data_IF_025562572472
#
_entry.id   IF_025562572472
#
_cell.length_a   1.000
_cell.length_b   1.000
_cell.length_c   1.000
_cell.angle_alpha   90.00
_cell.angle_beta   90.00
_cell.angle_gamma   90.00
#
_symmetry.space_group_name_H-M   'P 1'
#
loop_
_entity.id
_entity.type
_entity.pdbx_description
1 polymer ?
#
# COMPACT_ATOMS: atom_id res chain seq x y z
N UNK A 1 -5.71 -19.08 -10.43
CA UNK A 1 -5.26 -17.32 -9.81
C UNK A 1 -4.87 -17.42 -8.53
N UNK A 2 -3.70 -17.69 -8.18
CA UNK A 2 -2.33 -17.87 -7.26
C UNK A 2 -1.36 -17.95 -7.53
N UNK A 3 -0.49 -17.56 -8.69
CA UNK A 3 0.79 -17.44 -8.42
C UNK A 3 2.27 -16.87 -7.77
N UNK A 4 0.95 -15.63 -7.05
CA UNK A 4 1.86 -14.80 -6.36
C UNK A 4 1.43 -15.16 -4.71
N UNK A 5 0.49 -15.44 -4.53
CA UNK A 5 -0.44 -15.10 -3.28
C UNK A 5 0.16 -16.06 -2.54
N UNK A 6 1.21 -16.91 -2.47
CA UNK A 6 1.77 -18.09 -1.42
C UNK A 6 3.07 -17.04 -1.10
N UNK A 7 3.65 -16.56 -1.71
CA UNK A 7 4.88 -16.01 -1.45
C UNK A 7 4.60 -14.14 -0.96
N UNK A 8 4.12 -13.85 -2.26
CA UNK A 8 3.25 -11.69 -2.45
C UNK A 8 2.03 -11.85 -2.39
N UNK A 9 1.94 -10.35 -2.11
CA UNK A 9 0.46 -10.48 -2.13
C UNK A 9 -0.54 -10.97 -1.40
N UNK A 10 0.03 -10.84 -0.29
CA UNK A 10 -0.57 -11.50 1.11
C UNK A 10 -0.54 -10.58 2.27
N UNK A 11 -1.23 -10.90 2.98
CA UNK A 11 -1.43 -10.34 4.32
C UNK A 11 0.28 -10.84 5.40
N UNK A 12 0.69 -9.66 5.67
CA UNK A 12 2.44 -10.32 6.40
C UNK A 12 2.13 -11.56 7.63
N UNK A 13 2.36 -12.11 7.90
CA UNK A 13 2.62 -13.08 8.76
C UNK A 13 2.95 -12.74 10.29
N UNK A 14 2.80 -13.08 11.34
CA UNK A 14 3.47 -12.73 12.71
C UNK A 14 4.82 -12.55 12.62
N UNK A 15 5.78 -13.50 11.56
CA UNK A 15 6.78 -13.55 11.88
C UNK A 15 7.55 -12.55 10.48
N UNK A 16 6.50 -12.24 9.40
CA UNK A 16 6.58 -11.36 8.26
C UNK A 16 6.95 -9.87 9.39
N UNK A 17 5.81 -9.58 9.88
CA UNK A 17 5.48 -8.32 11.09
C UNK A 17 7.01 -8.35 11.74
N UNK A 18 7.23 -9.14 12.65
CA UNK A 18 8.22 -8.78 13.25
C UNK A 18 9.50 -8.60 12.86
N UNK A 19 9.94 -9.12 11.85
CA UNK A 19 11.07 -8.79 10.78
C UNK A 19 10.92 -7.04 10.12
N UNK A 20 9.61 -7.03 9.56
CA UNK A 20 9.25 -5.78 9.21
C UNK A 20 10.05 -4.77 10.55
N UNK A 21 9.04 -4.88 11.52
CA UNK A 21 9.67 -3.29 12.96
C UNK A 21 11.19 -3.65 13.36
N UNK A 22 11.28 -5.12 13.38
CA UNK A 22 12.53 -4.81 14.04
C UNK A 22 13.71 -3.99 12.74
N UNK A 23 13.70 -3.99 11.64
CA UNK A 23 14.24 -3.30 10.50
C UNK A 23 14.01 -1.47 10.52
N UNK A 24 12.57 -1.50 10.76
CA UNK A 24 12.11 -0.01 10.70
C UNK A 24 12.43 0.37 12.36
N UNK A 25 12.32 -0.27 13.08
CA UNK A 25 12.99 0.62 14.49
C UNK A 25 14.27 1.04 14.42
N UNK A 26 15.27 -0.21 13.65
CA UNK A 26 16.31 0.28 13.41
C UNK A 26 16.96 1.19 12.59
N UNK A 27 15.92 1.57 12.04
CA UNK A 27 15.64 2.67 11.00
C UNK A 27 14.79 4.11 11.32
N UNK A 28 14.80 4.20 12.92
CA UNK A 28 14.12 4.94 13.38
C UNK A 28 13.05 5.19 13.19
N UNK A 29 12.08 4.35 12.76
CA UNK A 29 10.75 4.13 12.35
C UNK A 29 9.93 2.88 13.55
N UNK A 30 10.00 3.52 14.30
CA UNK A 30 9.32 1.91 15.48
C UNK A 30 7.58 2.02 15.10
N UNK A 31 7.04 0.79 15.18
CA UNK A 31 6.09 0.29 14.62
C UNK A 31 5.73 0.38 13.36
N UNK A 32 6.42 1.07 12.19
CA UNK A 32 6.04 0.58 10.91
C UNK A 32 5.68 -0.33 10.44
N UNK A 33 5.17 -0.74 9.57
CA UNK A 33 5.05 -2.23 9.16
C UNK A 33 5.22 -2.30 7.63
N UNK A 34 5.57 -1.23 6.93
CA UNK A 34 5.83 -1.26 5.27
C UNK A 34 5.52 0.22 4.44
N UNK A 35 5.61 0.85 3.47
CA UNK A 35 5.38 1.86 2.97
C UNK A 35 4.21 1.58 1.81
N UNK A 36 3.39 2.66 1.78
CA UNK A 36 2.38 2.72 0.84
C UNK A 36 2.72 3.58 -0.22
N UNK A 37 2.56 3.75 -1.66
CA UNK A 37 2.71 4.82 -2.34
C UNK A 37 1.88 4.61 -3.48
N UNK A 38 1.51 5.58 -4.75
CA UNK A 38 0.71 5.28 -5.57
C UNK A 38 1.87 5.37 -7.22
N UNK A 39 1.63 4.80 -8.24
CA UNK A 39 1.88 5.23 -9.29
C UNK A 39 1.21 4.78 -10.56
N UNK A 40 1.79 6.08 -11.60
CA UNK A 40 1.04 5.63 -12.46
C UNK A 40 1.58 5.08 -13.99
N UNK A 41 0.80 3.86 -13.96
CA UNK A 41 0.65 2.67 -15.03
C UNK A 41 0.32 3.44 -16.45
N UNK A 42 1.08 3.65 -17.10
CA UNK A 42 0.63 3.86 -18.80
C UNK A 42 -0.21 2.81 -19.14
N UNK A 43 -1.30 3.53 -19.70
CA UNK A 43 -2.48 2.67 -20.22
C UNK A 43 -2.80 2.97 -21.54
N UNK A 44 -2.01 2.16 -22.30
CA UNK A 44 -1.78 1.95 -24.15
C UNK A 44 -3.29 2.32 -24.49
N UNK A 45 -3.47 1.16 -24.07
CA UNK A 45 -5.11 0.64 -24.84
C UNK A 45 -6.26 0.87 -24.05
N UNK A 46 -6.51 2.27 -23.23
CA UNK A 46 -7.08 2.61 -22.83
C UNK A 46 -8.23 2.93 -23.96
N UNK A 47 -9.71 2.18 -23.23
CA UNK A 47 -10.88 2.22 -23.84
C UNK A 47 -11.63 3.52 -24.16
N UNK A 48 -11.97 4.33 -25.35
CA UNK A 48 -11.95 5.25 -25.73
C UNK A 48 -13.17 6.23 -24.83
N UNK A 49 -14.21 5.17 -24.46
CA UNK A 49 -15.30 5.74 -23.47
C UNK A 49 -14.55 6.23 -22.02
N UNK A 50 -13.51 5.55 -21.75
CA UNK A 50 -13.10 5.97 -20.85
C UNK A 50 -11.78 6.90 -20.28
N UNK A 51 -11.48 7.04 -21.67
CA UNK A 51 -10.15 8.25 -22.00
C UNK A 51 -10.02 9.91 -21.55
N UNK A 52 -11.43 10.30 -21.14
CA UNK A 52 -11.61 11.11 -20.08
C UNK A 52 -11.00 10.94 -18.86
N UNK A 53 -11.79 10.00 -18.14
CA UNK A 53 -11.47 9.79 -16.64
C UNK A 53 -9.42 9.70 -16.40
N UNK A 54 -9.42 8.79 -17.41
CA UNK A 54 -8.02 8.21 -17.05
C UNK A 54 -6.49 9.05 -18.08
N UNK A 55 -7.14 10.27 -18.46
CA UNK A 55 -6.42 11.02 -19.29
C UNK A 55 -6.09 12.12 -18.65
N UNK A 56 -4.43 12.32 -18.85
CA UNK A 56 -3.77 13.41 -18.05
C UNK A 56 -3.82 14.82 -18.82
N UNK A 57 -3.19 15.72 -19.07
CA UNK A 57 -3.29 17.03 -19.57
C UNK A 57 -2.86 16.72 -20.47
N UNK A 58 -1.88 15.98 -21.27
CA UNK A 58 -0.55 15.46 -22.48
C UNK A 58 -1.59 14.95 -22.95
N UNK A 59 -2.52 14.19 -22.57
CA UNK A 59 -3.84 12.96 -23.02
C UNK A 59 -2.77 11.86 -22.54
N UNK A 60 -1.86 11.48 -21.58
CA UNK A 60 -1.36 10.25 -21.85
C UNK A 60 -2.25 9.28 -20.43
N UNK A 61 -2.98 8.34 -21.06
CA UNK A 61 -3.43 7.48 -20.19
C UNK A 61 -2.90 6.82 -19.05
N UNK A 62 -3.31 6.69 -17.87
CA UNK A 62 -2.68 5.68 -16.87
C UNK A 62 -3.77 5.40 -15.80
N UNK A 63 -3.85 4.19 -15.38
CA UNK A 63 -4.31 3.75 -14.40
C UNK A 63 -3.48 3.66 -12.98
N UNK A 64 -3.78 4.40 -11.99
CA UNK A 64 -3.29 4.42 -10.45
C UNK A 64 -2.56 2.57 -10.29
N UNK A 65 -1.36 2.35 -9.64
CA UNK A 65 -1.28 1.24 -8.87
C UNK A 65 -1.34 1.47 -7.79
N UNK A 66 -1.93 1.15 -7.03
CA UNK A 66 -1.29 1.78 -4.92
C UNK A 66 -0.51 0.59 -4.73
N UNK A 67 0.87 0.24 -4.02
CA UNK A 67 1.13 -0.88 -3.61
C UNK A 67 1.46 -0.64 -1.81
N UNK A 68 1.80 -1.50 -1.41
CA UNK A 68 2.49 -1.84 0.08
C UNK A 68 3.64 -2.37 -0.09
N UNK A 69 5.15 -2.17 -0.01
CA UNK A 69 6.07 -2.56 -0.22
C UNK A 69 7.05 -2.69 1.39
N UNK A 70 7.79 -4.02 1.84
CA UNK A 70 8.90 -3.71 2.84
C UNK A 70 9.91 -3.41 2.38
N UNK A 71 10.80 -2.99 3.14
CA UNK A 71 12.51 -3.04 3.13
C UNK A 71 13.06 -3.81 2.22
N UNK A 72 12.38 -5.30 2.18
CA UNK A 72 13.17 -6.60 1.63
C UNK A 72 12.66 -6.64 0.46
N UNK A 73 12.21 -5.56 -0.15
CA UNK A 73 11.49 -5.61 -1.73
C UNK A 73 10.15 -6.48 -1.94
N UNK A 74 9.56 -7.20 -0.88
CA UNK A 74 8.25 -7.66 -0.94
C UNK A 74 6.95 -6.70 -1.41
N UNK A 75 6.51 -7.08 -1.94
CA UNK A 75 4.94 -6.52 -2.20
C UNK A 75 4.12 -6.81 -1.49
N UNK A 76 3.04 -6.60 -0.15
CA UNK A 76 2.58 -6.83 0.35
C UNK A 76 0.93 -6.66 0.03
N UNK A 77 0.45 -5.48 -0.57
CA UNK A 77 -0.21 -5.35 -1.15
C UNK A 77 -0.29 -4.76 -2.78
N UNK A 78 -1.22 -4.66 -3.65
CA UNK A 78 -1.41 -4.11 -4.75
C UNK A 78 -2.77 -4.08 -5.00
N UNK A 79 -3.38 -2.88 -5.20
CA UNK A 79 -4.64 -2.54 -5.53
C UNK A 79 -4.30 -1.73 -6.85
N UNK A 80 -5.33 -1.99 -8.06
CA UNK A 80 -5.29 -1.47 -8.91
C UNK A 80 -7.11 -0.94 -9.35
N UNK A 81 -7.07 -0.16 -10.79
CA UNK A 81 -7.92 0.33 -11.77
C UNK A 81 -8.44 1.96 -10.94
N UNK A 82 -8.01 2.53 -10.54
CA UNK A 82 -8.30 3.65 -10.11
C UNK A 82 -7.46 4.63 -10.83
N UNK A 83 -8.64 5.75 -11.24
CA UNK A 83 -8.25 6.50 -12.99
C UNK A 83 -6.90 7.37 -12.73
N UNK A 84 -5.97 7.63 -13.56
CA UNK A 84 -4.59 7.90 -13.06
C UNK A 84 -4.62 9.70 -13.31
N UNK A 85 -5.99 10.03 -13.38
CA UNK A 85 -6.14 11.64 -13.07
C UNK A 85 -6.41 12.10 -11.47
N UNK A 86 -6.67 10.99 -10.86
CA UNK A 86 -6.82 11.23 -9.39
C UNK A 86 -5.58 11.52 -8.68
N UNK A 87 -5.08 12.07 -7.76
CA UNK A 87 -4.10 12.10 -6.84
C UNK A 87 -4.31 11.26 -5.73
N UNK A 88 -3.31 11.09 -5.07
CA UNK A 88 -2.77 9.61 -4.32
C UNK A 88 -4.25 9.87 -2.90
N UNK A 89 -4.22 11.31 -2.38
CA UNK A 89 -4.84 10.93 -0.90
C UNK A 89 -6.65 10.68 -1.76
N UNK A 90 -7.09 10.97 -2.90
CA UNK A 90 -8.42 10.01 -3.66
C UNK A 90 -8.00 8.54 -4.04
N UNK A 91 -7.18 7.59 -4.28
CA UNK A 91 -6.44 6.77 -4.47
C UNK A 91 -6.76 6.13 -2.53
N UNK A 92 -6.10 6.49 -2.14
CA UNK A 92 -6.03 6.15 -0.70
C UNK A 92 -7.28 6.20 0.16
N UNK A 93 -8.38 6.96 0.18
CA UNK A 93 -9.90 6.95 -0.18
C UNK A 93 -10.44 6.44 -0.71
N UNK A 94 -9.73 5.34 -1.78
CA UNK A 94 -10.50 3.89 -2.29
C UNK A 94 -10.04 2.26 -1.92
N UNK A 95 -8.36 2.63 -1.11
CA UNK A 95 -7.84 1.91 -0.74
C UNK A 95 -8.32 0.73 0.13
N UNK A 96 -8.25 -0.42 -0.37
CA UNK A 96 -8.76 -1.41 1.06
C UNK A 96 -7.54 -1.49 2.15
N UNK A 97 -6.88 -1.45 1.70
CA UNK A 97 -5.68 -1.03 3.08
C UNK A 97 -5.80 0.17 4.36
N UNK A 98 -6.09 0.95 3.03
CA UNK A 98 -6.53 2.35 3.89
C UNK A 98 -7.76 1.71 4.98
N UNK A 99 -8.90 1.45 3.79
CA UNK A 99 -10.37 0.93 5.29
C UNK A 99 -10.00 0.36 6.64
N UNK A 100 -9.41 -0.88 6.03
CA UNK A 100 -8.69 -1.72 6.94
C UNK A 100 -8.39 -1.09 8.55
N UNK A 101 -6.93 -0.07 8.23
CA UNK A 101 -6.40 1.00 9.06
C UNK A 101 -7.61 1.57 9.84
N UNK A 102 -8.21 2.64 8.73
CA UNK A 102 -9.52 2.93 9.49
C UNK A 102 -10.74 2.17 10.33
N UNK A 103 -10.44 0.39 10.02
CA UNK A 103 -11.69 -0.03 10.92
C UNK A 103 -11.08 -0.44 12.10
N UNK A 104 -9.52 -1.11 12.44
CA UNK A 104 -8.79 -1.51 12.97
C UNK A 104 -8.11 -2.69 12.99
N UNK A 105 -8.92 -3.05 11.40
CA UNK A 105 -8.68 -4.36 10.68
C UNK A 105 -7.55 -4.76 10.19
N UNK A 106 -6.30 -4.10 10.19
CA UNK A 106 -4.88 -3.65 10.21
C UNK A 106 -4.20 -4.70 10.78
N UNK A 107 -2.74 -5.33 10.35
CA UNK A 107 -2.16 -6.24 11.13
C UNK A 107 -1.97 -6.10 12.72
N UNK A 108 -2.49 -7.16 13.77
CA UNK A 108 -1.96 -7.03 14.72
C UNK A 108 -0.85 -7.14 15.18
N UNK A 109 -0.20 -6.23 15.44
CA UNK A 109 0.81 -6.17 16.45
C UNK A 109 1.03 -6.17 17.89
N UNK A 110 1.85 -6.46 18.78
CA UNK A 110 2.12 -5.96 19.95
C UNK A 110 3.70 -5.30 20.08
N UNK A 111 3.60 -3.52 20.66
CA UNK A 111 4.76 -3.09 20.16
C UNK A 111 5.16 -2.18 21.47
N UNK A 112 6.36 -1.69 21.85
CA UNK A 112 6.35 -0.56 23.18
C UNK A 112 6.85 0.46 23.00
N UNK A 113 6.54 1.69 23.03
CA UNK A 113 7.49 2.49 23.06
C UNK A 113 7.21 3.56 24.04
N UNK A 114 8.09 3.93 24.98
CA UNK A 114 8.39 4.50 26.17
C UNK A 114 6.66 4.31 27.03
N UNK A 115 6.97 2.77 27.41
CA UNK A 115 6.17 1.92 28.02
C UNK A 115 4.68 2.52 27.63
N UNK A 116 4.52 2.47 26.34
CA UNK A 116 3.03 3.00 26.21
C UNK A 116 2.98 1.55 25.33
N UNK A 117 2.24 0.62 25.36
CA UNK A 117 1.99 -0.91 24.22
C UNK A 117 0.65 0.07 23.19
N UNK A 118 1.17 -0.54 22.39
CA UNK A 118 0.52 0.03 20.90
C UNK A 118 0.21 -1.71 20.04
N UNK A 119 -1.24 -1.45 19.78
CA UNK A 119 -1.67 -3.12 19.18
C UNK A 119 -1.46 -3.26 17.57
N UNK A 120 -1.27 -1.72 16.81
CA UNK A 120 -1.54 -1.36 15.66
C UNK A 120 -0.53 -0.61 14.99
N UNK A 121 0.18 -1.26 13.80
CA UNK A 121 1.45 -0.73 12.63
C UNK A 121 1.18 0.69 12.32
N UNK A 122 1.77 0.85 11.38
CA UNK A 122 1.19 2.33 10.47
C UNK A 122 2.23 1.74 9.45
N UNK A 123 1.48 2.47 8.01
CA UNK A 123 2.64 2.78 6.87
C UNK A 123 2.56 3.94 6.68
N UNK A 124 4.17 3.90 6.05
CA UNK A 124 4.51 5.38 5.55
C UNK A 124 3.77 5.83 4.35
N UNK A 125 3.34 6.91 4.18
CA UNK A 125 2.91 7.47 2.96
C UNK A 125 3.62 8.68 2.46
N UNK A 126 3.25 9.30 1.69
CA UNK A 126 4.51 10.77 0.82
C UNK A 126 3.15 11.57 1.00
#
# INVERSE_FOLDING_TARGET
>A
ETLYTRDCLRRPTPRDLQRLLQKAEARGFPRMIGSIDCMHWQWKNCPTALQGDYGNRKGQKSIILEAVAGFDTWVWHAFFGVAGSQNDLNVLGQSPVFNDVLRGQGPNITYQVNNTVYQTGYYLAD
#
